data_IF_692241062798
#
_entry.id   IF_692241062798
#
_cell.length_a   1.000
_cell.length_b   1.000
_cell.length_c   1.000
_cell.angle_alpha   90.00
_cell.angle_beta   90.00
_cell.angle_gamma   90.00
#
_symmetry.space_group_name_H-M   'P 1'
#
loop_
_entity.id
_entity.type
_entity.pdbx_description
1 polymer ?
#
# COMPACT_ATOMS: atom_id res chain seq x y z
N UNK A 1 9.13 9.41 -0.80
CA UNK A 1 8.92 8.85 0.32
C UNK A 1 7.53 8.51 0.95
N UNK A 2 6.44 8.57 -0.61
CA UNK A 2 5.04 8.46 -0.64
C UNK A 2 4.63 7.20 -1.10
N UNK A 3 5.82 6.19 -1.37
CA UNK A 3 5.37 4.59 -1.36
C UNK A 3 5.17 4.23 -0.09
N UNK A 4 4.81 4.82 0.97
CA UNK A 4 4.70 4.26 2.28
C UNK A 4 3.42 4.03 2.44
N UNK A 5 2.24 4.53 2.24
CA UNK A 5 0.70 4.53 2.34
C UNK A 5 0.29 3.67 1.77
N UNK A 6 0.68 3.47 0.23
CA UNK A 6 0.16 2.43 -0.49
C UNK A 6 1.35 1.31 -0.17
N UNK A 7 2.48 1.10 0.03
CA UNK A 7 3.26 0.00 0.86
C UNK A 7 2.33 -0.53 2.01
N UNK A 8 1.93 0.05 2.87
CA UNK A 8 1.34 -0.06 4.05
C UNK A 8 0.15 -0.63 3.80
N UNK A 9 -0.70 -0.15 3.16
CA UNK A 9 -1.96 -1.04 2.48
C UNK A 9 -1.42 -2.34 1.62
N UNK A 10 -0.52 -2.19 1.04
CA UNK A 10 0.33 -3.53 0.01
C UNK A 10 0.41 -4.19 0.76
N UNK A 11 1.22 -3.93 1.96
CA UNK A 11 1.69 -5.16 2.96
C UNK A 11 0.55 -5.33 3.73
N UNK A 12 -0.31 -4.59 4.28
CA UNK A 12 -1.23 -5.06 4.79
C UNK A 12 -2.62 -5.87 4.11
N UNK A 13 -1.92 -5.94 3.00
CA UNK A 13 -3.26 -6.51 1.97
C UNK A 13 -2.97 -7.81 0.74
N UNK A 14 -1.57 -7.98 0.62
CA UNK A 14 -0.60 -9.39 1.15
C UNK A 14 -0.98 -9.75 2.04
N UNK A 15 -1.80 -9.51 2.90
CA UNK A 15 -1.87 -10.87 4.11
C UNK A 15 -3.63 -10.56 4.68
N UNK A 16 -4.07 -9.86 3.83
CA UNK A 16 -6.08 -9.80 3.85
C UNK A 16 -6.59 -11.02 3.96
N UNK A 17 -6.08 -12.31 4.14
CA UNK A 17 -6.46 -13.42 3.99
C UNK A 17 -6.37 -14.52 4.81
N UNK A 18 -6.33 -14.05 5.60
CA UNK A 18 -6.26 -15.15 6.95
C UNK A 18 -7.13 -15.99 6.95
N UNK A 19 -8.42 -16.26 6.66
CA UNK A 19 -9.69 -17.16 7.06
C UNK A 19 -9.20 -18.86 6.86
N UNK A 20 -8.21 -19.19 6.00
CA UNK A 20 -8.20 -20.90 5.89
C UNK A 20 -6.63 -20.85 6.57
N UNK A 21 -6.26 -20.13 7.65
CA UNK A 21 -5.08 -20.67 8.16
C UNK A 21 -5.18 -21.08 9.74
N UNK A 22 -6.10 -21.63 10.62
CA UNK A 22 -6.37 -22.55 11.69
C UNK A 22 -5.62 -23.26 11.96
N UNK A 23 -4.25 -23.24 12.53
CA UNK A 23 -4.27 -22.97 13.63
C UNK A 23 -3.23 -22.48 14.14
N UNK A 24 -1.82 -21.90 13.54
CA UNK A 24 -0.76 -21.00 13.90
C UNK A 24 0.06 -20.37 12.64
N UNK A 25 0.11 -19.15 12.81
CA UNK A 25 1.24 -18.49 11.53
C UNK A 25 2.55 -19.19 12.21
N UNK A 26 3.40 -19.34 10.77
CA UNK A 26 4.96 -19.66 10.95
C UNK A 26 5.38 -18.36 11.26
N UNK A 27 6.43 -18.79 12.50
CA UNK A 27 6.65 -17.43 13.04
C UNK A 27 8.30 -17.50 12.91
N UNK A 28 9.15 -17.29 11.98
CA UNK A 28 10.54 -16.74 11.81
C UNK A 28 10.83 -15.81 12.64
N UNK A 29 12.22 -15.80 13.36
CA UNK A 29 12.86 -15.49 13.93
C UNK A 29 13.14 -13.98 13.27
N UNK A 30 13.07 -12.90 13.86
CA UNK A 30 13.19 -11.60 13.24
C UNK A 30 15.32 -11.64 12.68
N UNK A 31 16.00 -11.89 13.76
CA UNK A 31 17.12 -12.37 13.26
C UNK A 31 17.26 -13.66 11.39
N UNK A 32 16.40 -14.18 11.68
CA UNK A 32 16.20 -15.31 10.77
C UNK A 32 15.78 -14.57 9.19
N UNK A 33 14.65 -13.76 9.31
CA UNK A 33 14.40 -12.71 8.30
C UNK A 33 15.73 -11.69 7.90
N UNK A 34 15.84 -10.84 8.42
CA UNK A 34 16.87 -10.06 8.63
C UNK A 34 17.82 -10.72 7.89
N UNK A 35 18.78 -11.95 8.36
CA UNK A 35 19.89 -12.36 7.78
C UNK A 35 18.94 -12.40 6.19
N UNK A 36 18.09 -13.08 6.22
CA UNK A 36 17.89 -13.32 4.33
C UNK A 36 17.33 -11.93 3.73
N UNK A 37 16.92 -10.69 4.41
CA UNK A 37 16.86 -9.46 3.80
C UNK A 37 18.60 -9.23 3.30
N UNK A 38 19.46 -9.49 4.10
CA UNK A 38 21.15 -9.45 2.96
C UNK A 38 21.24 -9.90 1.84
N UNK A 39 20.03 -10.60 1.15
CA UNK A 39 20.73 -11.08 -0.15
C UNK A 39 19.64 -10.22 -0.91
N UNK A 40 19.52 -9.19 -0.55
CA UNK A 40 19.07 -8.25 -1.84
C UNK A 40 19.97 -7.17 -1.67
N UNK A 41 19.96 -6.36 -2.69
CA UNK A 41 21.06 -5.38 -3.05
C UNK A 41 20.87 -4.04 -2.02
N UNK A 42 21.82 -3.42 -1.24
CA UNK A 42 21.61 -2.38 -0.84
C UNK A 42 20.94 -1.06 -1.44
N UNK A 43 20.60 -1.17 -2.86
CA UNK A 43 20.13 -0.19 -3.86
C UNK A 43 18.70 -0.30 -3.88
N UNK A 44 17.94 -1.71 -3.15
CA UNK A 44 17.00 -2.16 -3.47
C UNK A 44 15.95 -0.66 -2.84
N UNK A 45 15.19 -0.39 -3.35
CA UNK A 45 14.00 0.81 -3.03
C UNK A 45 12.89 0.21 -1.71
N UNK A 46 12.79 -1.35 -2.30
CA UNK A 46 12.03 -2.00 -1.28
C UNK A 46 12.94 -2.99 -1.13
N UNK A 47 12.55 -3.94 0.00
CA UNK A 47 12.71 -5.44 0.35
C UNK A 47 11.86 -6.59 1.18
N UNK A 48 11.69 -6.91 0.92
CA UNK A 48 10.31 -8.14 1.82
C UNK A 48 11.23 -9.54 2.19
N UNK A 49 11.31 -9.86 3.44
CA UNK A 49 11.77 -11.56 3.17
C UNK A 49 10.45 -12.38 4.30
N UNK A 50 10.00 -13.39 3.74
CA UNK A 50 8.51 -14.00 4.02
C UNK A 50 8.68 -15.57 4.05
N UNK A 51 8.54 -15.50 6.33
CA UNK A 51 8.88 -16.81 6.52
C UNK A 51 8.91 -18.34 5.88
N UNK A 52 7.44 -18.47 5.28
CA UNK A 52 7.12 -19.79 4.90
C UNK A 52 6.60 -19.57 3.44
N UNK A 53 7.36 -19.56 2.13
CA UNK A 53 7.10 -19.37 1.09
C UNK A 53 6.01 -19.82 0.41
N UNK A 54 5.95 -21.55 0.90
CA UNK A 54 4.90 -22.62 0.18
C UNK A 54 3.36 -21.89 1.19
N UNK A 55 3.53 -21.57 1.71
CA UNK A 55 2.25 -21.30 2.51
C UNK A 55 1.76 -19.84 2.21
N UNK A 56 2.74 -18.86 1.83
CA UNK A 56 2.34 -17.25 1.31
C UNK A 56 2.42 -17.86 -0.01
N UNK A 57 2.42 -18.71 -1.22
CA UNK A 57 2.01 -18.90 -1.94
C UNK A 57 0.98 -19.64 -2.56
N UNK A 58 0.83 -20.14 -1.77
CA UNK A 58 -0.42 -21.08 -1.76
C UNK A 58 -1.92 -19.68 -1.75
N UNK A 59 -1.50 -19.33 -0.47
CA UNK A 59 -2.35 -17.78 -0.35
C UNK A 59 -2.98 -17.00 -1.23
N UNK A 60 -1.29 -16.01 -1.84
CA UNK A 60 -1.69 -15.59 -3.00
C UNK A 60 -2.48 -15.90 -4.08
N UNK A 61 -2.11 -17.15 -4.36
CA UNK A 61 -3.19 -17.84 -5.47
C UNK A 61 -4.51 -18.09 -5.23
N UNK A 62 -5.20 -18.34 -3.81
CA UNK A 62 -6.45 -18.20 -3.24
C UNK A 62 -6.94 -17.02 -2.70
N UNK A 63 -5.92 -15.36 -2.99
CA UNK A 63 -6.24 -14.89 -2.64
C UNK A 63 -5.48 -13.26 -3.97
N UNK A 64 -6.14 -13.77 -4.77
CA UNK A 64 -5.65 -12.08 -5.85
C UNK A 64 -5.37 -10.76 -5.60
N UNK A 65 -6.74 -10.75 -3.75
CA UNK A 65 -6.32 -9.15 -3.33
C UNK A 65 -5.13 -9.27 -3.43
N UNK A 66 -4.19 -9.94 -2.47
CA UNK A 66 -2.65 -10.08 -2.07
C UNK A 66 -1.75 -9.57 -3.03
N UNK A 67 -2.29 -9.98 -4.42
CA UNK A 67 -1.04 -9.71 -5.41
C UNK A 67 -1.18 -8.75 -5.84
N UNK A 68 -2.28 -7.70 -5.71
CA UNK A 68 -2.86 -6.68 -6.17
C UNK A 68 -1.90 -5.43 -5.56
N UNK A 69 -1.91 -6.14 -4.31
CA UNK A 69 -1.63 -5.21 -3.01
C UNK A 69 -0.17 -4.88 -3.00
N UNK A 70 0.00 -6.44 -3.30
CA UNK A 70 1.87 -6.24 -3.63
C UNK A 70 1.87 -5.69 -4.40
N UNK A 71 1.81 -5.70 -5.56
CA UNK A 71 2.00 -4.73 -7.19
C UNK A 71 1.39 -3.41 -6.76
N UNK A 72 0.53 -2.59 -6.23
CA UNK A 72 0.57 -1.00 -5.29
C UNK A 72 1.60 -0.51 -4.47
N UNK A 73 2.08 -1.73 -3.69
CA UNK A 73 3.37 -1.53 -2.53
C UNK A 73 4.94 -1.31 -4.22
N UNK A 74 4.73 -2.28 -5.10
CA UNK A 74 5.66 -2.00 -5.98
C UNK A 74 5.74 -0.97 -6.87
N UNK A 75 4.52 -0.52 -7.04
CA UNK A 75 4.60 0.85 -8.12
C UNK A 75 5.06 0.33 -9.31
N UNK A 76 6.09 1.22 -10.14
CA UNK A 76 6.28 0.76 -11.19
C UNK A 76 7.09 -0.31 -11.26
N UNK A 77 7.50 -1.31 -10.54
CA UNK A 77 8.01 -2.43 -10.54
C UNK A 77 7.17 -3.71 -10.47
N UNK A 78 5.39 -3.34 -10.16
CA UNK A 78 4.11 -4.14 -10.00
C UNK A 78 4.00 -5.18 -11.80
N UNK A 79 4.63 -4.72 -12.42
CA UNK A 79 4.80 -5.49 -13.80
C UNK A 79 5.99 -6.60 -13.68
N UNK A 80 7.09 -6.21 -13.19
CA UNK A 80 8.14 -7.33 -12.97
C UNK A 80 8.25 -7.95 -12.07
N UNK A 81 7.41 -7.97 -10.70
CA UNK A 81 7.11 -8.60 -9.89
C UNK A 81 5.84 -9.83 -10.45
N UNK A 82 4.78 -9.30 -11.35
CA UNK A 82 4.39 -10.05 -11.57
C UNK A 82 4.76 -10.83 -13.25
N UNK A 83 5.82 -10.45 -13.45
CA UNK A 83 6.46 -11.40 -14.41
C UNK A 83 7.26 -12.84 -13.61
N UNK A 84 8.22 -12.01 -12.31
CA UNK A 84 8.49 -13.12 -11.03
C UNK A 84 7.74 -14.30 -10.91
N UNK A 85 6.22 -13.27 -10.59
CA UNK A 85 5.14 -14.50 -9.76
C UNK A 85 5.50 -16.00 -11.20
N UNK A 86 5.41 -15.78 -12.29
CA UNK A 86 5.42 -17.23 -13.35
C UNK A 86 6.17 -17.97 -13.13
N UNK A 87 7.55 -17.41 -12.25
CA UNK A 87 8.56 -18.23 -11.58
C UNK A 87 8.50 -17.91 -9.87
N UNK A 88 7.18 -17.80 -9.70
CA UNK A 88 7.25 -18.20 -7.69
C UNK A 88 7.14 -19.08 -7.79
N UNK A 89 6.23 -20.11 -7.88
CA UNK A 89 5.34 -21.36 -8.10
C UNK A 89 6.87 -22.32 -7.96
N UNK A 90 7.90 -22.61 -8.50
CA UNK A 90 9.24 -23.55 -8.43
C UNK A 90 10.35 -22.81 -7.30
N UNK A 91 10.22 -21.30 -7.45
CA UNK A 91 11.43 -21.05 -6.72
C UNK A 91 10.51 -21.21 -4.76
N UNK A 92 9.73 -20.78 -4.61
CA UNK A 92 8.62 -21.23 -3.45
C UNK A 92 8.75 -22.91 -3.28
N UNK A 93 8.67 -24.05 -4.37
CA UNK A 93 8.69 -25.02 -4.25
C UNK A 93 10.16 -26.02 -3.51
N UNK A 94 11.19 -24.84 -4.57
CA UNK A 94 13.03 -25.26 -3.87
C UNK A 94 13.18 -24.70 -2.32
N UNK A 95 12.56 -23.28 -2.04
CA UNK A 95 12.56 -22.59 -1.08
C UNK A 95 12.61 -23.96 0.22
N UNK A 96 13.79 -23.68 0.94
CA UNK A 96 14.39 -24.23 2.50
C UNK A 96 14.23 -23.19 3.52
N UNK A 97 14.02 -21.92 3.45
CA UNK A 97 13.72 -20.53 4.04
C UNK A 97 13.16 -19.59 3.97
N UNK A 98 13.30 -18.87 4.33
CA UNK A 98 12.38 -17.30 4.09
C UNK A 98 12.43 -16.87 2.41
N UNK A 99 11.72 -16.18 1.83
CA UNK A 99 11.84 -16.29 0.97
C UNK A 99 11.58 -13.83 0.65
N UNK A 100 12.89 -13.87 -0.09
CA UNK A 100 13.41 -12.28 -0.45
C UNK A 100 12.30 -12.02 -1.90
N UNK A 101 12.34 -10.84 -1.35
CA UNK A 101 11.55 -9.95 -2.95
C UNK A 101 12.14 -8.25 -2.57
N UNK A 102 12.87 -8.46 -3.92
CA UNK A 102 13.33 -6.84 -4.03
C UNK A 102 12.92 -5.80 -4.94
N UNK A 103 12.95 -4.56 -5.04
CA UNK A 103 12.68 -3.75 -6.33
C UNK A 103 13.61 -2.31 -6.23
N UNK A 104 13.71 -1.96 -7.62
CA UNK A 104 14.03 -0.44 -7.93
C UNK A 104 13.70 0.04 -9.09
N UNK A 105 12.91 0.96 -9.22
CA UNK A 105 12.47 1.86 -10.29
C UNK A 105 11.63 0.61 -10.88
N UNK A 106 11.25 -0.36 -11.79
CA UNK A 106 10.62 -0.61 -12.70
C UNK A 106 10.99 -2.14 -12.59
N UNK A 107 12.32 -2.63 -11.91
CA UNK A 107 12.81 -3.93 -12.25
C UNK A 107 12.89 -4.24 -10.07
N UNK A 108 12.74 -5.87 -10.53
CA UNK A 108 12.25 -6.78 -9.70
C UNK A 108 13.07 -8.04 -9.58
N UNK A 109 13.38 -8.08 -8.21
CA UNK A 109 14.33 -9.68 -8.03
C UNK A 109 13.67 -10.60 -6.88
N UNK A 110 13.77 -11.76 -6.68
CA UNK A 110 13.79 -13.15 -5.81
C UNK A 110 14.82 -13.71 -5.40
N UNK A 111 14.99 -13.85 -3.52
CA UNK A 111 16.01 -14.64 -3.70
C UNK A 111 15.48 -15.92 -2.51
N UNK A 112 16.27 -16.53 -2.68
CA UNK A 112 15.78 -17.77 -1.14
C UNK A 112 16.52 -19.10 -0.92
N UNK A 113 17.21 -19.80 0.25
CA UNK A 113 17.94 -20.09 0.84
C UNK A 113 17.07 -21.59 -0.14
N UNK A 114 17.92 -22.10 -0.89
CA UNK A 114 18.01 -24.01 -1.61
C UNK A 114 18.96 -24.64 -1.50
N UNK A 115 18.84 -26.20 -1.25
CA UNK A 115 19.83 -27.02 -1.90
C UNK A 115 20.60 -26.73 -3.00
N UNK A 116 21.69 -27.21 -2.83
CA UNK A 116 22.80 -27.61 -4.24
C UNK A 116 22.09 -27.97 -5.15
N UNK A 117 21.55 -29.07 -5.09
CA UNK A 117 20.41 -29.78 -6.14
C UNK A 117 19.43 -29.04 -6.82
N UNK A 118 18.91 -28.39 -6.45
CA UNK A 118 17.67 -27.90 -7.29
C UNK A 118 18.19 -26.62 -7.85
N UNK A 119 19.46 -26.21 -7.96
CA UNK A 119 20.09 -25.07 -8.56
C UNK A 119 20.32 -25.46 -10.29
N UNK A 120 20.58 -26.79 -11.18
CA UNK A 120 20.77 -26.94 -12.20
C UNK A 120 19.02 -26.27 -12.73
N UNK A 121 17.90 -27.09 -11.89
CA UNK A 121 16.81 -27.18 -12.85
C UNK A 121 16.14 -25.51 -12.74
N UNK A 122 16.19 -24.77 -11.42
CA UNK A 122 16.26 -23.37 -11.24
C UNK A 122 16.73 -22.32 -12.25
N UNK A 123 17.92 -22.54 -12.64
CA UNK A 123 19.19 -21.73 -13.68
C UNK A 123 18.28 -22.28 -14.80
N UNK A 124 17.62 -23.52 -15.52
CA UNK A 124 17.40 -23.62 -16.59
C UNK A 124 15.95 -23.33 -16.88
N UNK A 125 14.97 -23.40 -15.57
CA UNK A 125 14.18 -22.11 -15.65
C UNK A 125 14.03 -21.23 -15.81
N UNK A 126 15.36 -20.08 -15.24
CA UNK A 126 15.72 -18.60 -14.96
C UNK A 126 16.04 -18.36 -16.29
N UNK A 127 16.73 -18.97 -17.61
CA UNK A 127 17.22 -18.84 -19.04
C UNK A 127 15.72 -19.17 -19.58
N UNK A 128 14.97 -20.29 -19.42
CA UNK A 128 13.69 -20.13 -20.07
C UNK A 128 12.74 -18.44 -20.06
N UNK A 129 12.76 -18.16 -18.68
CA UNK A 129 11.76 -16.66 -18.60
C UNK A 129 12.72 -15.52 -18.57
N UNK A 130 13.68 -15.69 -19.05
CA UNK A 130 14.84 -14.75 -19.54
C UNK A 130 14.92 -13.39 -18.20
N UNK A 131 15.08 -14.43 -17.22
CA UNK A 131 15.59 -13.86 -15.84
C UNK A 131 17.11 -13.71 -15.80
N UNK A 132 17.64 -12.80 -15.25
CA UNK A 132 19.24 -12.71 -14.54
C UNK A 132 19.04 -13.59 -13.49
N UNK A 133 20.03 -14.90 -13.19
CA UNK A 133 19.74 -15.65 -12.00
C UNK A 133 21.59 -15.46 -11.66
N UNK A 134 21.90 -15.79 -10.24
CA UNK A 134 23.07 -15.85 -9.40
C UNK A 134 22.78 -16.86 -8.40
N UNK A 135 23.59 -17.53 -8.01
CA UNK A 135 23.73 -18.61 -6.62
C UNK A 135 24.83 -18.28 -6.12
N UNK A 136 25.11 -18.17 -4.73
CA UNK A 136 26.10 -18.65 -3.48
C UNK A 136 25.84 -20.09 -2.97
N UNK A 137 27.37 -20.48 -1.89
CA UNK A 137 26.58 -21.94 -1.36
C UNK A 137 25.57 -22.13 -0.98
N UNK A 138 24.73 -21.19 -0.05
CA UNK A 138 23.29 -21.98 0.29
C UNK A 138 22.10 -21.34 -0.32
N UNK A 139 22.24 -20.08 -1.36
CA UNK A 139 21.34 -19.45 -1.97
C UNK A 139 21.04 -19.08 -3.18
N UNK A 140 19.92 -18.83 -3.70
CA UNK A 140 19.68 -18.62 -5.20
C UNK A 140 18.66 -17.42 -5.58
N UNK A 141 19.31 -16.47 -6.67
CA UNK A 141 18.51 -15.07 -6.71
C UNK A 141 17.85 -15.22 -8.51
N UNK A 142 17.02 -14.50 -8.58
CA UNK A 142 16.49 -14.24 -10.06
C UNK A 142 16.50 -12.47 -9.87
N UNK A 143 16.33 -12.05 -10.99
CA UNK A 143 16.02 -10.55 -11.34
C UNK A 143 15.74 -10.23 -12.38
N UNK A 144 14.61 -9.26 -12.72
CA UNK A 144 14.26 -8.80 -14.40
C UNK A 144 15.76 -8.26 -14.93
N UNK A 145 16.52 -7.45 -14.42
CA UNK A 145 17.88 -7.42 -14.25
C UNK A 145 18.89 -7.90 -13.89
N UNK A 146 20.14 -7.97 -14.64
CA UNK A 146 21.30 -8.34 -13.82
C UNK A 146 21.56 -7.34 -12.90
N UNK A 147 21.52 -6.11 -13.18
CA UNK A 147 21.82 -4.92 -12.20
C UNK A 147 21.59 -5.25 -10.98
N UNK A 148 20.11 -5.90 -10.84
CA UNK A 148 19.68 -6.01 -9.34
C UNK A 148 20.53 -7.41 -8.38
N UNK A 149 21.20 -8.03 -9.15
CA UNK A 149 21.73 -9.05 -8.33
C UNK A 149 23.19 -9.12 -8.07
N UNK A 150 23.44 -7.72 -7.52
CA UNK A 150 24.68 -7.39 -7.63
C UNK A 150 25.14 -7.51 -6.28
N UNK A 151 26.34 -7.59 -5.85
CA UNK A 151 27.67 -8.46 -5.24
C UNK A 151 26.40 -8.58 -3.68
N UNK A 152 26.78 -9.61 -2.91
CA UNK A 152 26.00 -9.44 -1.32
C UNK A 152 26.76 -8.38 -0.93
N UNK A 153 26.33 -7.27 -0.76
CA UNK A 153 27.11 -5.95 0.40
C UNK A 153 26.74 -6.13 1.32
N UNK A 154 27.67 -5.88 2.42
CA UNK A 154 27.44 -5.07 4.17
C UNK A 154 26.38 -6.03 4.84
N UNK A 155 27.28 -5.69 6.14
CA UNK A 155 26.81 -5.90 7.41
C UNK A 155 25.27 -5.46 7.69
N UNK A 156 24.06 -6.34 7.75
CA UNK A 156 22.91 -6.10 7.99
C UNK A 156 23.32 -5.67 9.25
N UNK A 157 22.17 -4.33 9.65
CA UNK A 157 22.33 -3.69 11.10
C UNK A 157 21.78 -4.56 11.96
N UNK A 158 22.70 -4.65 13.06
CA UNK A 158 22.28 -5.44 14.46
C UNK A 158 20.91 -5.93 14.59
N UNK A 159 20.85 -6.75 15.06
CA UNK A 159 19.37 -7.48 14.74
C UNK A 159 18.28 -7.07 15.84
N UNK A 160 17.43 -6.08 15.45
CA UNK A 160 16.44 -5.53 16.94
C UNK A 160 15.85 -6.82 17.59
N UNK A 161 15.94 -7.03 18.90
CA UNK A 161 14.78 -8.12 19.52
C UNK A 161 13.24 -7.48 19.23
N UNK A 162 12.94 -8.75 18.91
CA UNK A 162 11.25 -8.31 18.84
C UNK A 162 10.65 -10.03 18.71
N UNK A 163 9.40 -9.84 19.00
CA UNK A 163 8.34 -11.31 18.72
C UNK A 163 8.94 -11.56 17.12
N UNK A 164 8.07 -13.02 17.37
CA UNK A 164 8.83 -13.52 15.75
C UNK A 164 7.62 -13.01 14.58
N UNK A 165 8.28 -12.59 13.25
CA UNK A 165 7.51 -12.22 12.60
C UNK A 165 6.77 -13.07 10.94
N UNK A 166 5.83 -13.09 10.69
CA UNK A 166 5.26 -13.43 9.72
C UNK A 166 6.36 -12.89 8.23
N UNK A 167 6.44 -12.12 8.11
CA UNK A 167 7.67 -11.07 7.29
C UNK A 167 8.34 -9.90 7.56
N UNK A 168 9.09 -9.94 7.35
CA UNK A 168 9.81 -8.64 7.58
C UNK A 168 10.17 -7.54 6.22
N UNK A 169 9.96 -6.23 6.18
CA UNK A 169 10.45 -5.02 5.22
C UNK A 169 10.90 -4.23 5.72
N UNK A 170 12.18 -3.87 4.46
CA UNK A 170 13.24 -2.90 4.65
C UNK A 170 12.36 -2.03 3.08
N UNK A 171 12.07 -1.05 3.57
CA UNK A 171 11.24 -0.05 2.57
C UNK A 171 11.73 1.37 3.44
N UNK A 172 12.37 1.97 2.30
CA UNK A 172 12.56 3.17 2.76
C UNK A 172 13.52 3.98 4.02
N UNK A 173 14.56 3.04 3.95
CA UNK A 173 15.23 2.72 5.07
C UNK A 173 14.65 2.72 6.14
N UNK A 174 13.43 2.47 6.26
CA UNK A 174 12.88 1.61 7.76
C UNK A 174 12.09 0.37 7.59
N UNK A 175 12.41 -0.36 9.01
CA UNK A 175 11.93 -1.60 9.13
C UNK A 175 10.85 -1.90 9.64
N UNK A 176 9.59 -3.00 8.67
CA UNK A 176 8.48 -3.00 8.91
C UNK A 176 8.43 -4.69 8.97
N UNK A 177 8.01 -4.48 10.50
CA UNK A 177 7.71 -5.89 11.23
C UNK A 177 5.81 -6.69 10.96
N UNK A 178 5.73 -7.49 10.22
CA UNK A 178 4.13 -7.74 10.11
C UNK A 178 3.99 -8.78 10.87
N UNK A 179 2.75 -8.94 11.31
CA UNK A 179 2.17 -10.02 12.07
C UNK A 179 0.89 -10.15 11.80
N UNK A 180 -0.03 -11.46 11.24
CA UNK A 180 -1.02 -11.47 10.88
C UNK A 180 -1.50 -12.40 12.14
N UNK A 181 -2.59 -12.12 12.07
CA UNK A 181 -3.92 -13.30 12.86
C UNK A 181 -4.66 -13.97 12.00
N UNK A 182 -5.67 -14.68 13.20
CA UNK A 182 -7.33 -15.02 11.77
C UNK A 182 -7.65 -13.79 11.18
N UNK A 183 -7.63 -12.73 12.41
CA UNK A 183 -9.08 -11.50 12.00
C UNK A 183 -8.09 -10.10 11.57
N UNK A 184 -6.61 -10.53 11.64
CA UNK A 184 -5.59 -9.39 11.61
C UNK A 184 -4.67 -9.05 10.99
N UNK A 185 -3.75 -8.29 10.62
CA UNK A 185 -2.75 -7.73 10.24
C UNK A 185 -2.24 -6.87 10.67
N UNK A 186 -1.58 -6.49 11.17
CA UNK A 186 -0.49 -5.77 12.01
C UNK A 186 0.92 -5.12 11.08
N UNK A 187 0.93 -4.30 10.89
CA UNK A 187 2.65 -3.81 10.08
C UNK A 187 2.98 -2.61 11.00
N UNK A 188 3.92 -2.63 11.66
CA UNK A 188 4.66 -1.62 12.58
C UNK A 188 5.92 -1.43 12.57
N UNK A 189 6.41 -0.34 12.28
CA UNK A 189 8.22 0.11 13.18
C UNK A 189 7.98 -0.22 14.23
N UNK A 190 9.24 -0.77 14.78
CA UNK A 190 9.69 -1.62 15.75
C UNK A 190 9.27 -0.11 17.02
N UNK A 191 8.73 0.80 16.58
CA UNK A 191 8.35 2.40 17.64
C UNK A 191 7.25 2.14 17.74
N UNK A 192 6.51 2.38 19.12
CA UNK A 192 4.90 2.58 19.30
C UNK A 192 4.55 3.58 18.82
N UNK A 193 3.55 3.58 17.75
CA UNK A 193 2.56 4.55 17.50
C UNK A 193 1.56 4.17 17.89
N UNK A 194 0.65 4.95 18.51
CA UNK A 194 -1.08 4.61 18.94
C UNK A 194 -1.78 4.89 17.74
N UNK A 195 -2.04 3.60 17.22
CA UNK A 195 -3.58 4.13 16.14
C UNK A 195 -4.76 4.72 16.69
N UNK A 196 -5.45 5.58 15.96
CA UNK A 196 -6.61 6.29 15.79
C UNK A 196 -7.46 5.62 16.47
N UNK A 197 -8.10 5.55 17.28
CA UNK A 197 -9.59 4.53 17.63
C UNK A 197 -10.31 4.54 16.81
N UNK A 198 -11.17 3.52 16.91
CA UNK A 198 -12.37 3.44 15.73
C UNK A 198 -13.48 4.28 15.94
N UNK A 199 -13.72 5.09 14.98
CA UNK A 199 -14.70 5.63 15.28
C UNK A 199 -15.95 5.22 14.56
N UNK A 200 -17.05 4.69 15.32
CA UNK A 200 -18.44 3.86 14.85
C UNK A 200 -18.99 4.19 13.24
N UNK A 201 -19.40 3.99 11.96
CA UNK A 201 -20.26 4.58 10.94
C UNK A 201 -19.47 5.62 10.27
N UNK A 202 -18.54 5.73 10.71
CA UNK A 202 -17.45 7.18 10.20
C UNK A 202 -15.68 6.58 9.31
N UNK A 203 -15.31 6.63 8.39
CA UNK A 203 -14.42 6.42 7.79
C UNK A 203 -13.85 8.38 7.93
N UNK A 204 -12.06 8.75 8.59
CA UNK A 204 -11.74 9.69 8.44
C UNK A 204 -10.21 9.57 7.99
N UNK A 205 -9.70 10.31 7.13
CA UNK A 205 -8.07 9.56 6.99
C UNK A 205 -7.55 11.79 6.38
N UNK A 206 -6.33 11.66 6.92
CA UNK A 206 -5.56 12.61 6.92
C UNK A 206 -4.54 11.89 5.97
N UNK A 207 -4.43 12.82 4.46
CA UNK A 207 -3.11 12.40 3.41
C UNK A 207 -2.27 13.64 3.52
N UNK A 208 -1.20 13.61 4.45
CA UNK A 208 -0.35 14.65 4.85
C UNK A 208 0.22 14.67 3.20
N UNK A 209 0.56 13.45 2.26
CA UNK A 209 1.13 13.62 0.82
C UNK A 209 0.37 13.61 0.05
N UNK A 210 -0.60 13.83 -0.22
CA UNK A 210 -1.93 14.21 -0.95
C UNK A 210 -1.79 14.67 -2.58
N UNK A 211 -0.60 15.66 -2.24
CA UNK A 211 -0.42 16.31 -3.47
C UNK A 211 0.85 15.36 -4.19
N UNK A 212 1.78 14.54 -4.00
CA UNK A 212 2.62 13.59 -4.49
C UNK A 212 1.57 12.74 -5.06
N UNK A 213 0.58 12.42 -4.28
CA UNK A 213 -0.07 10.98 -4.75
C UNK A 213 -1.08 11.65 -6.45
N UNK A 214 -1.42 13.16 -6.21
CA UNK A 214 -2.10 13.26 -7.37
C UNK A 214 -1.29 13.42 -8.68
N UNK A 215 0.02 13.76 -8.53
CA UNK A 215 1.38 13.31 -9.45
C UNK A 215 1.28 12.43 -10.10
N UNK A 216 1.30 10.84 -9.44
CA UNK A 216 1.00 9.82 -9.80
C UNK A 216 0.39 9.77 -10.50
N UNK A 217 -0.88 10.29 -10.39
CA UNK A 217 -2.04 10.40 -11.67
C UNK A 217 -2.18 11.15 -12.64
N UNK A 218 -0.52 11.63 -12.91
CA UNK A 218 -0.45 12.90 -14.18
C UNK A 218 -1.15 13.82 -13.88
N UNK A 219 -1.89 14.10 -12.62
CA UNK A 219 -1.87 15.18 -12.46
C UNK A 219 -0.95 16.40 -11.91
N UNK A 220 -1.12 17.27 -12.47
CA UNK A 220 0.45 18.12 -12.00
C UNK A 220 0.95 18.19 -10.53
N UNK A 221 2.29 19.82 -10.50
CA UNK A 221 2.23 19.69 -9.47
C UNK A 221 1.42 20.66 -8.63
N UNK A 222 0.05 20.10 -7.91
CA UNK A 222 -0.82 20.58 -7.54
C UNK A 222 -0.41 20.97 -6.13
N UNK A 223 0.13 21.65 -5.42
CA UNK A 223 0.14 21.77 -4.03
C UNK A 223 -1.05 21.72 -3.48
N UNK A 224 -1.25 20.92 -2.90
CA UNK A 224 -2.97 20.85 -1.81
C UNK A 224 -2.48 20.52 -0.65
N UNK A 225 -1.87 20.33 -0.04
CA UNK A 225 -1.08 19.98 1.20
C UNK A 225 -1.83 19.01 2.18
N UNK A 226 -2.03 18.88 2.94
CA UNK A 226 -2.45 17.59 3.87
C UNK A 226 -3.96 17.61 3.16
N UNK A 227 -4.47 16.55 2.59
CA UNK A 227 -6.09 16.46 2.20
C UNK A 227 -6.59 15.93 3.21
N UNK A 228 -7.57 15.89 3.59
CA UNK A 228 -8.60 15.33 4.95
C UNK A 228 -9.77 14.97 3.92
N UNK A 229 -10.16 13.57 4.38
CA UNK A 229 -11.08 13.01 4.20
C UNK A 229 -12.35 12.43 4.76
N UNK A 230 -13.77 12.66 5.03
CA UNK A 230 -14.37 11.59 5.70
C UNK A 230 -15.57 11.24 4.70
N UNK A 231 -16.18 10.03 5.42
CA UNK A 231 -17.08 9.56 4.65
C UNK A 231 -18.06 8.69 5.70
N UNK A 232 -19.72 8.74 5.64
CA UNK A 232 -20.12 7.73 6.56
C UNK A 232 -21.06 6.48 5.82
N UNK A 233 -21.66 6.21 6.28
CA UNK A 233 -22.41 4.77 6.49
C UNK A 233 -23.68 5.35 5.32
N UNK A 234 -23.79 6.83 5.09
CA UNK A 234 -25.07 7.42 4.19
C UNK A 234 -24.64 7.42 3.02
N UNK A 235 -23.18 7.37 2.56
CA UNK A 235 -22.33 7.25 1.46
C UNK A 235 -22.22 8.82 1.59
N UNK A 236 -22.43 9.84 2.21
CA UNK A 236 -21.78 11.02 2.42
C UNK A 236 -20.91 11.66 2.62
N UNK A 237 -19.84 12.51 2.14
CA UNK A 237 -18.36 12.43 1.96
C UNK A 237 -18.27 13.68 2.00
N UNK A 238 -16.94 13.98 2.65
CA UNK A 238 -15.97 16.20 2.65
C UNK A 238 -15.28 15.46 2.58
N UNK A 239 -14.32 16.56 2.08
CA UNK A 239 -12.96 16.97 1.51
C UNK A 239 -12.43 18.38 2.21
N UNK A 240 -11.36 18.40 2.85
CA UNK A 240 -10.88 19.70 2.70
C UNK A 240 -9.18 19.75 1.53
N UNK A 241 -9.10 20.60 1.12
CA UNK A 241 -7.67 21.03 0.53
C UNK A 241 -7.27 22.09 0.89
N UNK A 242 -6.60 21.93 1.86
CA UNK A 242 -6.29 23.00 2.51
C UNK A 242 -5.11 24.05 2.05
N UNK A 243 -4.70 23.97 0.69
CA UNK A 243 -3.88 25.03 0.06
C UNK A 243 -4.95 25.30 -1.73
N UNK A 244 -5.56 24.35 -1.90
CA UNK A 244 -6.50 24.45 -3.08
C UNK A 244 -7.17 25.47 -2.99
N UNK A 245 -7.67 26.90 -3.59
CA UNK A 245 -8.35 28.00 -3.68
C UNK A 245 -9.11 27.10 -5.30
N UNK A 246 -10.35 27.01 -5.34
CA UNK A 246 -11.31 27.10 -6.06
C UNK A 246 -11.54 27.87 -7.69
N UNK A 247 -10.55 28.17 -8.80
CA UNK A 247 -10.90 29.35 -9.53
C UNK A 247 -10.77 28.41 -10.88
N UNK A 248 -11.71 29.98 -11.39
CA UNK A 248 -11.94 29.42 -13.04
C UNK A 248 -12.91 28.21 -13.43
N UNK A 249 -12.57 27.58 -14.50
CA UNK A 249 -13.72 26.31 -14.56
C UNK A 249 -14.02 25.19 -13.46
N UNK A 250 -12.70 24.62 -12.66
CA UNK A 250 -13.37 24.00 -11.23
C UNK A 250 -14.21 24.36 -10.31
N UNK A 251 -14.03 25.94 -10.53
CA UNK A 251 -15.20 26.61 -9.51
C UNK A 251 -16.40 26.75 -10.22
N UNK A 252 -16.68 26.80 -11.69
CA UNK A 252 -17.83 27.10 -12.90
C UNK A 252 -18.60 26.07 -12.84
N UNK A 253 -17.99 24.38 -13.07
CA UNK A 253 -17.94 22.72 -12.87
C UNK A 253 -18.58 22.62 -11.63
N UNK A 254 -18.55 23.50 -10.25
CA UNK A 254 -18.95 22.80 -9.04
C UNK A 254 -20.39 23.76 -8.58
N UNK A 255 -21.11 24.86 -9.86
CA UNK A 255 -22.22 25.50 -9.79
C UNK A 255 -21.35 26.81 -8.79
N UNK A 256 -20.21 26.93 -8.48
CA UNK A 256 -19.54 28.25 -7.56
C UNK A 256 -19.74 29.38 -7.57
N UNK A 257 -20.49 30.22 -7.04
CA UNK A 257 -20.39 31.65 -6.30
C UNK A 257 -19.34 32.24 -6.03
N UNK A 258 -19.14 33.84 -5.61
CA UNK A 258 -18.06 34.17 -4.77
C UNK A 258 -18.50 33.89 -3.61
N UNK A 259 -17.92 32.80 -2.78
CA UNK A 259 -17.99 32.78 -0.96
C UNK A 259 -17.31 34.14 -0.38
N UNK A 260 -18.31 33.95 0.76
CA UNK A 260 -17.75 34.64 1.80
C UNK A 260 -16.82 33.45 2.57
N UNK A 261 -15.50 34.05 3.08
CA UNK A 261 -14.35 33.60 3.82
C UNK A 261 -15.63 33.20 5.08
N UNK A 262 -15.10 31.58 5.46
CA UNK A 262 -15.65 31.18 6.44
C UNK A 262 -17.46 30.35 6.14
N UNK A 263 -17.92 31.26 5.31
CA UNK A 263 -18.92 30.85 5.56
C UNK A 263 -19.45 28.85 4.68
N UNK A 264 -20.18 28.37 4.98
CA UNK A 264 -20.70 27.30 4.19
C UNK A 264 -21.82 27.49 3.24
N UNK A 265 -21.68 27.45 2.02
CA UNK A 265 -22.73 27.66 0.82
C UNK A 265 -22.65 26.25 -0.02
N UNK A 266 -23.76 26.34 -0.57
CA UNK A 266 -24.64 25.60 -1.08
C UNK A 266 -24.29 25.78 -2.55
N UNK A 267 -23.46 24.59 -3.42
CA UNK A 267 -23.35 25.35 -4.72
C UNK A 267 -24.15 23.79 -5.85
N UNK A 268 -24.77 23.86 -6.75
CA UNK A 268 -25.19 23.18 -7.64
C UNK A 268 -24.51 23.12 -8.61
N UNK A 269 -23.81 22.05 -9.19
CA UNK A 269 -23.02 21.90 -10.37
C UNK A 269 -23.10 20.67 -10.82
N UNK A 270 -22.14 20.14 -11.66
CA UNK A 270 -21.49 18.81 -12.42
C UNK A 270 -22.04 17.59 -11.40
N UNK A 271 -21.44 18.11 -9.70
CA UNK A 271 -21.30 16.80 -9.15
C UNK A 271 -22.60 16.55 -8.36
N UNK A 272 -23.65 17.56 -8.90
CA UNK A 272 -25.14 17.82 -8.17
C UNK A 272 -24.81 18.61 -6.74
N UNK A 273 -25.56 18.54 -5.73
CA UNK A 273 -25.59 19.34 -4.98
C UNK A 273 -24.67 19.37 -3.69
N UNK A 274 -23.61 20.39 -3.54
CA UNK A 274 -22.32 20.06 -2.54
C UNK A 274 -22.90 21.14 -1.69
N UNK A 275 -21.97 21.02 -0.92
CA UNK A 275 -21.61 22.06 0.51
C UNK A 275 -19.85 22.98 0.55
N UNK A 276 -20.10 23.76 0.34
CA UNK A 276 -18.34 24.39 0.06
C UNK A 276 -18.26 25.23 1.32
N UNK A 277 -17.14 25.33 1.75
CA UNK A 277 -16.45 26.25 2.78
C UNK A 277 -15.52 26.84 2.13
N UNK A 278 -14.83 27.77 2.06
CA UNK A 278 -13.84 28.36 1.49
C UNK A 278 -12.41 29.27 2.73
N UNK A 279 -11.92 29.25 2.61
CA UNK A 279 -10.95 29.93 4.15
C UNK A 279 -9.46 29.99 3.29
N UNK A 280 -8.41 29.42 4.46
CA UNK A 280 -7.11 29.50 3.98
C UNK A 280 -6.77 28.16 2.72
N UNK A 281 -7.98 27.32 2.86
CA UNK A 281 -7.95 26.45 1.49
C UNK A 281 -9.68 26.33 1.25
N UNK A 282 -9.87 24.89 0.32
CA UNK A 282 -11.19 24.61 0.18
C UNK A 282 -12.12 23.48 0.86
N UNK A 283 -12.68 23.47 1.45
CA UNK A 283 -13.54 22.20 1.72
C UNK A 283 -14.51 22.12 1.13
N UNK A 284 -15.28 20.64 0.37
CA UNK A 284 -16.35 20.15 -0.09
C UNK A 284 -16.94 19.44 0.43
N UNK A 285 -18.05 19.43 0.67
CA UNK A 285 -19.07 17.90 1.14
C UNK A 285 -20.32 17.61 0.68
N UNK A 286 -20.77 16.60 0.83
CA UNK A 286 -22.14 16.48 0.26
C UNK A 286 -23.00 16.75 1.41
N UNK A 287 -22.58 16.78 2.58
CA UNK A 287 -23.71 17.51 3.64
C UNK A 287 -22.63 18.40 4.49
N UNK A 288 -23.35 19.39 5.19
CA UNK A 288 -22.83 20.19 6.17
C UNK A 288 -22.22 19.78 7.16
N UNK A 289 -22.89 18.47 7.45
CA UNK A 289 -22.67 17.74 9.13
C UNK A 289 -21.54 17.26 8.78
N UNK A 290 -21.35 16.87 7.81
CA UNK A 290 -19.98 15.86 7.39
C UNK A 290 -19.01 17.06 7.35
N UNK A 291 -18.81 18.08 6.78
CA UNK A 291 -17.64 19.46 7.33
C UNK A 291 -17.54 19.36 8.71
N UNK A 292 -18.05 19.55 9.64
CA UNK A 292 -17.70 19.45 11.28
C UNK A 292 -17.52 18.31 11.70
N UNK A 293 -17.37 17.08 10.63
CA UNK A 293 -16.50 15.55 11.17
C UNK A 293 -15.88 15.52 10.44
N UNK A 294 -15.09 16.39 9.81
CA UNK A 294 -13.54 16.42 9.09
C UNK A 294 -12.37 16.79 10.06
N UNK A 295 -11.21 15.97 10.21
CA UNK A 295 -10.10 16.06 11.19
C UNK A 295 -9.73 17.44 11.02
N UNK A 296 -9.00 17.71 12.84
CA UNK A 296 -8.75 18.93 12.95
C UNK A 296 -7.04 19.50 11.91
N UNK A 297 -7.43 20.62 11.72
CA UNK A 297 -5.84 21.25 11.37
C UNK A 297 -4.61 20.90 11.95
N UNK A 298 -3.38 20.57 11.77
CA UNK A 298 -2.35 20.88 11.92
C UNK A 298 -1.55 19.74 11.74
N UNK A 299 -1.93 18.42 10.98
CA UNK A 299 -1.37 17.22 11.31
C UNK A 299 -0.34 16.97 9.81
N UNK A 300 0.80 17.25 9.73
CA UNK A 300 2.19 16.51 9.17
C UNK A 300 2.36 15.11 9.18
N UNK A 301 1.35 14.04 9.49
CA UNK A 301 1.20 13.21 10.02
C UNK A 301 0.31 12.33 8.87
N UNK A 302 -0.02 10.99 7.97
CA UNK A 302 -1.47 9.98 7.40
C UNK A 302 -1.61 9.23 8.40
N UNK A 303 -2.71 9.56 8.83
CA UNK A 303 -3.51 8.91 9.57
C UNK A 303 -5.07 8.78 9.06
N UNK A 304 -5.58 7.65 10.22
CA UNK A 304 -7.13 7.83 9.95
C UNK A 304 -7.75 6.45 10.04
N UNK A 305 -9.13 6.19 10.24
CA UNK A 305 -9.26 5.05 10.15
C UNK A 305 -10.41 5.35 8.91
N UNK A 306 -10.31 3.49 8.00
CA UNK A 306 -10.67 3.62 7.04
C UNK A 306 -11.63 1.98 7.15
N UNK A 307 -13.31 2.54 6.96
CA UNK A 307 -14.33 0.81 6.84
C UNK A 307 -14.21 0.65 5.49
N UNK A 308 -14.21 -0.66 5.26
CA UNK A 308 -13.70 -1.45 3.58
C UNK A 308 -15.23 -1.23 3.36
N UNK A 309 -16.17 -1.06 3.54
CA UNK A 309 -17.63 -0.76 2.86
C UNK A 309 -17.84 0.57 2.60
N UNK A 310 -17.06 1.69 3.21
CA UNK A 310 -16.77 3.24 2.52
C UNK A 310 -15.84 2.83 1.17
N UNK A 311 -14.57 2.54 1.51
CA UNK A 311 -13.49 2.80 0.59
C UNK A 311 -14.10 2.32 -0.68
N UNK A 312 -14.74 1.03 -0.73
CA UNK A 312 -15.50 0.04 -1.27
C UNK A 312 -16.17 0.87 -2.50
N UNK A 313 -17.29 1.58 -1.83
CA UNK A 313 -17.84 2.77 -2.39
C UNK A 313 -17.12 3.76 -2.88
N UNK A 314 -16.73 4.61 -2.55
CA UNK A 314 -15.59 5.69 -3.08
C UNK A 314 -14.86 5.04 -4.30
N UNK A 315 -14.18 4.19 -4.43
CA UNK A 315 -13.33 3.28 -5.16
C UNK A 315 -14.06 3.32 -6.71
N UNK A 316 -14.78 2.52 -6.12
CA UNK A 316 -16.04 1.67 -7.21
C UNK A 316 -17.24 3.57 -7.44
N UNK A 317 -17.22 4.17 -6.93
CA UNK A 317 -17.69 5.61 -8.00
C UNK A 317 -16.34 6.62 -8.40
N UNK A 318 -15.22 6.73 -8.23
CA UNK A 318 -14.11 7.02 -8.98
C UNK A 318 -13.56 5.96 -9.46
N UNK A 319 -14.30 4.99 -9.92
CA UNK A 319 -13.76 3.75 -11.05
C UNK A 319 -14.98 4.80 -12.06
N UNK A 320 -15.77 4.49 -11.92
CA UNK A 320 -17.30 4.75 -12.98
C UNK A 320 -17.15 6.37 -12.95
N UNK A 321 -16.26 7.25 -13.00
CA UNK A 321 -16.06 8.76 -13.00
C UNK A 321 -15.18 8.10 -14.27
N UNK A 322 -14.17 8.20 -13.58
CA UNK A 322 -12.40 8.11 -14.53
C UNK A 322 -12.52 7.57 -15.87
N UNK A 323 -13.23 6.36 -15.78
CA UNK A 323 -13.87 5.38 -16.89
C UNK A 323 -14.14 6.20 -18.10
N UNK A 324 -14.66 7.76 -17.92
CA UNK A 324 -15.49 8.46 -18.63
C UNK A 324 -14.44 9.68 -18.79
N UNK A 325 -13.39 10.01 -18.73
CA UNK A 325 -11.95 11.03 -18.90
C UNK A 325 -11.12 10.78 -19.90
N UNK A 326 -10.99 10.30 -20.93
CA UNK A 326 -9.58 9.75 -21.75
C UNK A 326 -8.31 9.52 -20.65
N UNK A 327 -7.63 10.47 -20.70
CA UNK A 327 -6.60 10.16 -19.41
C UNK A 327 -6.26 9.73 -18.43
N UNK A 328 -7.30 9.07 -18.06
CA UNK A 328 -7.56 8.20 -16.61
C UNK A 328 -8.36 7.03 -16.86
N UNK A 329 -8.92 6.90 -18.20
CA UNK A 329 -9.67 5.70 -18.44
C UNK A 329 -8.86 4.55 -17.99
N UNK A 330 -7.45 4.41 -18.62
CA UNK A 330 -6.80 3.04 -18.46
C UNK A 330 -6.71 2.63 -16.79
N UNK A 331 -7.01 4.01 -15.89
CA UNK A 331 -6.72 3.05 -14.31
C UNK A 331 -8.41 2.75 -13.64
N UNK A 332 -9.40 2.96 -14.48
CA UNK A 332 -11.04 2.47 -13.97
C UNK A 332 -11.37 1.00 -13.37
N UNK A 333 -10.23 0.32 -14.25
CA UNK A 333 -10.57 -1.30 -14.31
C UNK A 333 -9.57 -1.89 -12.85
N UNK A 334 -8.37 -0.95 -12.51
CA UNK A 334 -7.97 -1.45 -11.20
C UNK A 334 -8.40 -0.32 -9.91
N UNK A 335 -9.41 0.88 -10.35
CA UNK A 335 -9.91 1.37 -8.65
C UNK A 335 -11.51 -0.08 -8.91
N UNK A 336 -11.99 -0.34 -9.72
CA UNK A 336 -13.12 -0.81 -9.53
C UNK A 336 -12.71 -2.42 -9.21
N UNK A 337 -11.29 -2.93 -9.29
CA UNK A 337 -10.71 -4.02 -8.54
C UNK A 337 -10.29 -3.99 -7.27
N UNK A 338 -9.89 -2.49 -6.85
CA UNK A 338 -9.28 -2.32 -5.56
C UNK A 338 -10.55 -2.11 -4.59
N UNK A 339 -11.87 -1.52 -5.21
CA UNK A 339 -13.21 -1.41 -4.77
C UNK A 339 -13.56 -2.55 -4.24
N UNK A 340 -13.66 -3.94 -4.83
CA UNK A 340 -14.32 -5.67 -4.83
C UNK A 340 -12.95 -5.44 -3.34
N UNK A 341 -12.30 -5.39 -3.15
CA UNK A 341 -11.02 -6.07 -2.09
C UNK A 341 -11.57 -5.45 -0.98
N UNK A 342 -11.51 -3.80 -0.97
CA UNK A 342 -12.09 -3.39 0.15
C UNK A 342 -12.95 -3.32 0.93
N UNK A 343 -13.72 -4.21 0.08
CA UNK A 343 -15.55 -4.32 0.53
C UNK A 343 -15.09 -5.89 1.50
N UNK A 344 -14.03 -6.54 1.37
CA UNK A 344 -13.55 -7.82 1.93
C UNK A 344 -12.85 -7.69 3.36
N UNK A 345 -12.43 -6.08 3.47
CA UNK A 345 -11.91 -5.55 4.63
C UNK A 345 -13.15 -4.85 5.63
N UNK A 346 -13.05 -5.42 6.98
CA UNK A 346 -13.78 -4.54 7.88
C UNK A 346 -13.28 -3.10 8.18
N UNK A 347 -12.17 -2.78 8.45
CA UNK A 347 -11.57 -1.45 8.98
C UNK A 347 -10.10 -1.39 8.93
N UNK A 348 -9.15 -0.49 8.44
CA UNK A 348 -7.97 0.10 8.06
C UNK A 348 -8.00 1.10 9.04
N UNK A 349 -7.09 0.58 9.90
CA UNK A 349 -6.42 2.01 11.28
C UNK A 349 -5.02 1.73 10.64
N UNK A 350 -4.70 3.76 10.51
CA UNK A 350 -3.41 3.67 10.43
C UNK A 350 -2.77 5.04 10.61
N UNK A 351 -1.69 5.24 11.33
CA UNK A 351 -0.69 6.51 11.46
C UNK A 351 0.30 6.26 11.34
N UNK A 352 0.96 6.73 10.56
CA UNK A 352 2.17 7.17 9.48
C UNK A 352 3.38 8.44 9.70
N UNK A 353 3.97 8.23 10.50
CA UNK A 353 4.96 9.62 10.48
C UNK A 353 6.20 9.18 10.16
N UNK A 354 7.37 10.70 10.32
CA UNK A 354 8.41 10.49 9.49
C UNK A 354 8.93 9.63 9.27
N UNK A 355 9.29 9.15 10.68
CA UNK A 355 10.27 7.60 11.41
C UNK A 355 9.20 6.71 11.77
N UNK A 356 8.52 6.71 12.48
CA UNK A 356 6.87 5.56 12.53
C UNK A 356 5.75 5.35 11.98
N UNK A 357 5.59 4.02 12.23
CA UNK A 357 4.48 3.55 11.20
C UNK A 357 3.94 2.33 11.75
N UNK A 358 2.17 2.44 11.89
CA UNK A 358 1.76 1.54 12.81
C UNK A 358 0.28 1.29 11.79
N UNK A 359 0.55 0.74 11.23
CA UNK A 359 -1.48 0.16 10.28
C UNK A 359 -1.67 -1.48 10.66
N UNK A 360 -3.33 -1.08 10.81
CA UNK A 360 -3.90 -2.76 11.36
C UNK A 360 -5.30 -2.64 10.32
N UNK A 361 -5.06 -3.72 9.85
CA UNK A 361 -6.23 -4.21 9.12
C UNK A 361 -7.13 -4.95 9.86
N UNK A 362 -8.36 -4.91 9.92
CA UNK A 362 -9.10 -6.03 10.43
C UNK A 362 -10.09 -6.83 9.25
N UNK A 363 -10.65 -7.58 9.08
CA UNK A 363 -11.92 -8.21 8.07
C UNK A 363 -12.76 -8.99 9.17
#
# INVERSE_FOLDING_TARGET
MTRWLLLAAALLAAGAGGWWWWTAPPRSSNEELQHALGLAPSTARGVVAVAAPRRAARWLARHPQGLLLVGAAAGEAAGSLARLGRFAAPLVAAAQGPLVLWWRGTEAGAAVPVSPSARPALLELAARSSLAASSGPDWWAVATSPELLGPNEGALPPSTPGPPAFALARLGGRFWRVQASRKTLEASTEEVCSLPPETPGTSTLVCAQAGQALAWLGLGQVAVGPVRVAVNDAHQWAVVFPTLHLDGLARSLLGGTPTRAGAVEMWRGVLGTVWVQEGEGTAIASSPELLASLPSAGVAVSEGVVHGGHAAWLLGRVAHTVEHIPTLKAQAPLLARVAELAGGVRVVRLRLEEQRGHVFLAW
#
